data_IF_804708479034
#
_entry.id   IF_804708479034
#
_cell.length_a   1.000
_cell.length_b   1.000
_cell.length_c   1.000
_cell.angle_alpha   90.00
_cell.angle_beta   90.00
_cell.angle_gamma   90.00
#
_symmetry.space_group_name_H-M   'P 1'
#
loop_
_entity.id
_entity.type
_entity.pdbx_description
1 polymer ?
#
# COMPACT_ATOMS: atom_id res chain seq x y z
N UNK A 1 -13.26 -23.52 -29.68
CA UNK A 1 -12.24 -22.31 -29.87
C UNK A 1 -13.00 -21.66 -28.42
N UNK A 2 -12.67 -22.48 -27.21
CA UNK A 2 -12.50 -21.21 -25.98
C UNK A 2 -11.81 -20.03 -26.25
N UNK A 3 -12.49 -18.67 -25.74
CA UNK A 3 -11.56 -17.37 -26.13
C UNK A 3 -11.18 -17.41 -24.87
N UNK A 4 -9.44 -17.69 -25.43
CA UNK A 4 -8.16 -17.00 -24.69
C UNK A 4 -8.04 -15.52 -23.57
N UNK A 5 -9.24 -14.87 -23.58
CA UNK A 5 -9.40 -13.19 -23.52
C UNK A 5 -9.75 -13.61 -22.03
N UNK A 6 -10.12 -14.25 -21.32
CA UNK A 6 -10.23 -14.23 -19.86
C UNK A 6 -9.22 -14.70 -19.02
N UNK A 7 -8.02 -15.58 -19.81
CA UNK A 7 -7.06 -15.92 -18.32
C UNK A 7 -6.62 -15.01 -17.55
N UNK A 8 -6.89 -14.87 -16.66
CA UNK A 8 -5.66 -13.87 -15.13
C UNK A 8 -4.05 -14.38 -15.48
N UNK A 9 -3.63 -14.00 -15.62
CA UNK A 9 -1.99 -13.63 -15.37
C UNK A 9 -1.20 -13.39 -14.62
N UNK A 10 -1.38 -13.96 -13.04
CA UNK A 10 -0.56 -13.72 -12.34
C UNK A 10 0.45 -14.42 -11.81
N UNK A 11 1.85 -14.19 -11.19
CA UNK A 11 2.75 -14.92 -9.90
C UNK A 11 2.11 -15.06 -8.59
N UNK A 12 1.69 -16.01 -7.85
CA UNK A 12 1.77 -16.03 -6.53
C UNK A 12 2.49 -17.17 -6.12
N UNK A 13 3.15 -16.81 -5.14
CA UNK A 13 4.54 -17.86 -4.65
C UNK A 13 3.25 -18.93 -3.73
N UNK A 14 2.99 -20.43 -3.86
CA UNK A 14 2.80 -21.48 -3.35
C UNK A 14 3.32 -21.32 -1.49
N UNK A 15 4.39 -20.57 -1.42
CA UNK A 15 4.87 -19.94 -0.07
C UNK A 15 4.14 -18.87 0.75
N UNK A 16 3.50 -18.58 -0.08
CA UNK A 16 2.66 -17.31 0.62
C UNK A 16 1.16 -18.22 1.14
N UNK A 17 0.97 -16.80 2.30
CA UNK A 17 -0.39 -17.66 2.50
C UNK A 17 -1.51 -15.98 2.57
N UNK A 18 -2.77 -16.64 1.47
CA UNK A 18 -3.46 -16.02 1.16
C UNK A 18 -5.04 -16.52 1.61
N UNK A 19 -5.73 -15.07 2.35
CA UNK A 19 -6.66 -14.96 2.94
C UNK A 19 -8.13 -15.54 2.36
N UNK A 20 -9.00 -14.96 2.59
CA UNK A 20 -10.23 -15.81 1.76
C UNK A 20 -10.96 -14.42 1.18
N UNK A 21 -11.71 -14.70 0.07
CA UNK A 21 -11.87 -13.52 -0.73
C UNK A 21 -11.01 -12.44 -1.07
N UNK A 22 -9.76 -12.87 -1.52
CA UNK A 22 -8.50 -11.99 -1.81
C UNK A 22 -8.96 -12.14 -3.81
N UNK A 23 -8.67 -10.71 -4.21
CA UNK A 23 -8.62 -10.61 -5.68
C UNK A 23 -7.34 -10.16 -6.18
N UNK A 24 -7.05 -11.08 -6.91
CA UNK A 24 -5.37 -10.40 -7.23
C UNK A 24 -6.06 -10.18 -8.83
N UNK A 25 -5.53 -8.93 -10.05
CA UNK A 25 -5.94 -8.43 -10.95
C UNK A 25 -4.42 -9.17 -11.84
N UNK A 26 -4.61 -9.04 -13.22
CA UNK A 26 -3.56 -9.22 -13.98
C UNK A 26 -2.03 -9.14 -13.63
N UNK A 27 -0.92 -9.61 -14.03
CA UNK A 27 0.59 -9.50 -14.11
C UNK A 27 1.12 -8.72 -12.79
N UNK A 28 -0.33 -9.27 -11.40
CA UNK A 28 0.50 -8.75 -10.63
C UNK A 28 1.37 -9.52 -10.16
N UNK A 29 2.19 -10.12 -8.52
CA UNK A 29 3.92 -10.77 -8.81
C UNK A 29 3.26 -10.84 -7.11
N UNK A 30 3.23 -11.83 -6.69
CA UNK A 30 3.29 -11.66 -5.21
C UNK A 30 4.33 -13.26 -4.58
N UNK A 31 5.28 -12.39 -4.12
CA UNK A 31 6.93 -12.83 -3.59
C UNK A 31 6.27 -14.22 -2.31
N UNK A 32 7.39 -14.70 -1.89
CA UNK A 32 6.98 -16.22 -1.07
C UNK A 32 6.94 -15.81 0.50
N UNK A 33 6.84 -16.06 1.51
CA UNK A 33 6.33 -16.31 3.01
C UNK A 33 5.28 -14.37 2.95
N UNK A 34 4.97 -13.86 1.96
CA UNK A 34 3.88 -13.24 2.20
C UNK A 34 2.78 -13.44 2.44
N UNK A 35 2.08 -12.83 3.99
CA UNK A 35 0.81 -12.81 4.46
C UNK A 35 -0.51 -11.69 3.82
N UNK A 36 -1.37 -12.29 2.87
CA UNK A 36 -2.36 -11.19 2.92
C UNK A 36 -3.13 -11.82 3.40
N UNK A 37 -3.73 -10.86 4.16
CA UNK A 37 -5.33 -11.33 4.44
C UNK A 37 -6.75 -11.25 4.54
N UNK A 38 -8.41 -11.13 4.96
CA UNK A 38 -9.13 -11.47 3.83
C UNK A 38 -10.01 -10.41 3.02
N UNK A 39 -10.67 -10.47 2.52
CA UNK A 39 -11.14 -9.55 1.53
C UNK A 39 -10.09 -8.16 0.86
N UNK A 40 -9.05 -8.75 0.37
CA UNK A 40 -7.61 -7.96 0.04
C UNK A 40 -8.07 -7.73 -1.88
N UNK A 41 -7.65 -6.28 -1.97
CA UNK A 41 -7.92 -6.53 -3.93
C UNK A 41 -6.66 -6.10 -4.52
N UNK A 42 -5.82 -6.45 -5.07
CA UNK A 42 -5.02 -6.38 -5.32
C UNK A 42 -5.19 -6.24 -6.99
N UNK A 43 -4.48 -4.98 -7.23
CA UNK A 43 -4.52 -4.17 -8.44
C UNK A 43 -3.61 -4.76 -9.76
N UNK A 44 -3.67 -4.66 -10.94
CA UNK A 44 -2.82 -5.09 -12.17
C UNK A 44 -1.57 -4.29 -12.12
N UNK A 45 -0.64 -5.12 -12.61
CA UNK A 45 0.93 -4.78 -12.28
C UNK A 45 1.72 -4.65 -10.89
N UNK A 46 1.27 -4.63 -9.77
CA UNK A 46 1.46 -4.52 -8.23
C UNK A 46 2.25 -5.52 -8.20
N UNK A 47 3.65 -5.27 -7.50
CA UNK A 47 4.79 -5.95 -7.64
C UNK A 47 4.51 -5.89 -5.79
N UNK A 48 4.17 -7.16 -5.18
CA UNK A 48 4.56 -7.87 -3.94
C UNK A 48 5.73 -8.18 -3.12
N UNK A 49 6.74 -8.28 -2.99
CA UNK A 49 7.62 -8.90 -2.85
C UNK A 49 7.84 -10.08 -1.44
N UNK A 50 8.74 -10.71 -1.32
CA UNK A 50 8.92 -11.59 0.05
C UNK A 50 8.71 -11.30 1.21
N UNK A 51 8.48 -11.89 2.03
CA UNK A 51 7.82 -11.41 3.44
C UNK A 51 6.84 -10.21 4.09
N UNK A 52 6.25 -10.15 3.06
CA UNK A 52 5.59 -8.42 3.47
C UNK A 52 4.42 -9.14 3.93
N UNK A 53 3.71 -8.23 4.80
CA UNK A 53 2.41 -8.57 5.69
C UNK A 53 1.54 -7.50 5.26
N UNK A 54 -0.03 -8.01 5.01
CA UNK A 54 -1.34 -7.30 4.22
C UNK A 54 -2.30 -7.64 5.27
N UNK A 55 -2.88 -6.55 5.92
CA UNK A 55 -3.83 -7.07 7.03
C UNK A 55 -5.32 -7.37 6.13
N UNK A 56 -6.46 -7.05 6.55
CA UNK A 56 -7.45 -7.17 5.98
C UNK A 56 -8.32 -6.30 5.59
N UNK A 57 -8.87 -5.95 4.55
CA UNK A 57 -10.30 -5.54 4.10
C UNK A 57 -9.67 -4.10 3.32
N UNK A 58 -8.26 -4.61 2.55
CA UNK A 58 -7.08 -3.87 2.08
C UNK A 58 -7.06 -3.58 0.29
N UNK A 59 -7.33 -2.41 -0.36
CA UNK A 59 -7.11 -2.01 -1.64
C UNK A 59 -6.06 -1.86 -1.88
N UNK A 60 -5.47 -2.36 -2.72
CA UNK A 60 -4.26 -1.84 -3.11
C UNK A 60 -4.45 -1.88 -4.92
N UNK A 61 -4.03 -0.50 -5.25
CA UNK A 61 -4.15 -0.65 -6.78
C UNK A 61 -3.17 -0.38 -7.45
N UNK A 62 -3.59 -0.25 -8.86
CA UNK A 62 -2.56 -1.06 -9.80
C UNK A 62 -1.10 -0.27 -9.66
N UNK A 63 0.04 -0.92 -10.41
CA UNK A 63 1.58 -0.66 -10.66
C UNK A 63 2.01 -0.30 -8.95
N UNK A 64 1.63 -0.93 -8.17
CA UNK A 64 2.05 -0.27 -6.98
C UNK A 64 3.27 -1.40 -6.63
N UNK A 65 4.48 -0.75 -6.06
CA UNK A 65 5.45 -1.77 -5.45
C UNK A 65 5.66 -1.58 -3.94
N UNK A 66 5.69 -2.93 -3.25
CA UNK A 66 5.87 -3.06 -2.28
C UNK A 66 6.98 -3.91 -1.81
N UNK A 67 7.97 -3.58 -1.12
CA UNK A 67 9.30 -3.91 -1.01
C UNK A 67 9.23 -5.30 0.33
N UNK A 68 10.54 -6.28 0.69
CA UNK A 68 10.41 -6.86 1.57
C UNK A 68 10.33 -5.80 2.99
N UNK A 69 9.69 -6.82 4.02
CA UNK A 69 9.74 -6.11 5.63
C UNK A 69 9.02 -4.64 5.72
N UNK A 70 8.17 -4.57 4.65
CA UNK A 70 6.84 -3.67 4.77
C UNK A 70 5.62 -4.46 5.43
N UNK A 71 5.04 -3.40 6.31
CA UNK A 71 4.26 -4.48 6.87
C UNK A 71 2.76 -3.09 7.03
N UNK A 72 1.65 -3.69 6.50
CA UNK A 72 0.21 -2.88 5.92
C UNK A 72 -1.19 -3.40 6.97
N UNK A 73 -1.53 -2.88 7.73
CA UNK A 73 -2.34 -2.51 8.78
C UNK A 73 -3.42 -3.05 7.83
N UNK A 74 -4.62 -3.46 8.22
CA UNK A 74 -6.05 -3.07 8.05
C UNK A 74 -6.94 -2.21 7.62
N UNK A 75 -7.75 -2.21 6.75
CA UNK A 75 -8.90 -1.13 6.04
C UNK A 75 -7.92 -0.39 5.16
N UNK A 76 -6.78 -0.64 4.83
CA UNK A 76 -5.55 0.38 4.07
C UNK A 76 -6.43 0.32 2.52
N UNK A 77 -6.14 1.85 2.09
CA UNK A 77 -6.55 2.03 0.82
C UNK A 77 -5.00 2.75 0.16
N UNK A 78 -4.32 2.19 -0.90
CA UNK A 78 -3.12 2.64 -1.36
C UNK A 78 -3.50 2.52 -3.06
N UNK A 79 -3.51 4.21 -3.36
CA UNK A 79 -3.31 4.60 -4.76
C UNK A 79 -2.61 4.19 -5.60
N UNK A 80 -2.51 4.33 -6.83
CA UNK A 80 -1.87 3.48 -7.72
C UNK A 80 -0.53 4.10 -8.17
N UNK A 81 0.32 2.97 -8.80
CA UNK A 81 2.06 3.81 -9.05
C UNK A 81 2.56 4.10 -7.31
N UNK A 82 2.06 4.07 -6.35
CA UNK A 82 2.26 4.04 -4.75
C UNK A 82 3.75 3.13 -5.30
N UNK A 83 5.25 3.80 -4.37
CA UNK A 83 6.31 3.15 -3.97
C UNK A 83 6.79 3.41 -2.79
N UNK A 84 6.79 1.95 -2.11
CA UNK A 84 7.66 2.14 -0.55
C UNK A 84 8.86 1.79 -1.13
N UNK A 85 9.89 2.01 -0.49
CA UNK A 85 11.28 1.61 -0.28
C UNK A 85 11.92 1.14 1.31
N UNK A 86 12.66 0.27 1.22
CA UNK A 86 13.30 -0.62 2.32
C UNK A 86 14.62 -0.55 2.12
N UNK A 87 15.55 -0.04 1.20
CA UNK A 87 17.30 0.48 1.04
C UNK A 87 17.36 1.94 1.90
N UNK A 88 18.03 2.18 2.75
CA UNK A 88 18.01 3.79 3.14
C UNK A 88 19.30 4.58 2.20
N UNK A 89 20.34 3.35 2.26
CA UNK A 89 21.52 3.58 1.25
C UNK A 89 21.93 2.48 0.36
N UNK A 90 21.56 2.55 -0.90
CA UNK A 90 21.45 1.20 -1.92
C UNK A 90 22.68 0.91 -2.38
N UNK A 91 23.54 0.12 -2.18
CA UNK A 91 22.96 -1.57 -1.89
C UNK A 91 23.49 -1.77 -0.82
N UNK A 92 23.09 -1.46 0.43
CA UNK A 92 23.16 -1.14 1.73
C UNK A 92 22.98 -3.08 2.18
N UNK A 93 23.34 -3.83 3.30
CA UNK A 93 23.38 -4.95 3.57
C UNK A 93 21.87 -4.97 4.68
N UNK A 94 21.68 -3.75 5.30
CA UNK A 94 20.60 -3.33 5.99
C UNK A 94 19.66 -2.88 5.84
N UNK A 95 18.53 -3.87 5.66
CA UNK A 95 17.07 -3.00 4.81
C UNK A 95 15.87 -2.61 6.31
N UNK A 96 15.49 -1.40 6.20
CA UNK A 96 14.34 -1.57 6.81
C UNK A 96 12.72 -0.94 6.16
N UNK A 97 12.02 -2.02 6.26
CA UNK A 97 10.64 -1.85 5.66
C UNK A 97 9.53 -0.05 6.33
N UNK A 98 8.69 -0.63 5.20
CA UNK A 98 7.65 1.02 5.67
C UNK A 98 6.74 0.25 6.86
N UNK A 99 5.87 1.00 7.93
CA UNK A 99 5.22 0.25 8.44
C UNK A 99 3.68 1.46 8.33
N UNK A 100 2.99 0.74 7.76
CA UNK A 100 1.34 1.24 7.59
C UNK A 100 0.38 0.86 8.35
N UNK A 101 -0.05 2.22 9.63
CA UNK A 101 -1.07 1.26 10.67
C UNK A 101 -2.53 1.48 9.88
N UNK A 102 -3.67 0.54 10.84
CA UNK A 102 -4.60 0.63 9.98
C UNK A 102 -5.99 1.75 9.92
N UNK A 103 -6.50 1.83 8.95
CA UNK A 103 -7.24 2.66 8.14
C UNK A 103 -6.25 4.28 7.56
N UNK A 104 -4.77 4.20 7.12
CA UNK A 104 -4.36 4.44 5.78
C UNK A 104 -4.92 4.70 4.80
N UNK A 105 -5.10 6.32 4.23
CA UNK A 105 -5.01 6.37 3.01
C UNK A 105 -3.88 6.73 2.02
N UNK A 106 -3.65 6.43 1.22
CA UNK A 106 -2.25 6.43 0.16
C UNK A 106 -3.14 6.92 -0.97
N UNK A 107 -2.75 8.17 -1.53
CA UNK A 107 -2.95 8.98 -3.12
C UNK A 107 -1.76 8.14 -3.58
N UNK A 108 -2.35 8.54 -4.89
CA UNK A 108 -1.42 7.60 -5.81
C UNK A 108 -0.01 8.70 -6.50
N UNK A 109 0.90 8.07 -6.71
CA UNK A 109 2.19 8.55 -7.11
C UNK A 109 2.74 8.39 -5.47
N UNK A 110 2.45 8.32 -4.22
CA UNK A 110 3.69 8.66 -2.95
C UNK A 110 4.57 7.80 -3.18
N UNK A 111 5.52 8.19 -2.55
CA UNK A 111 6.65 7.76 -2.41
C UNK A 111 7.21 7.77 -0.92
N UNK A 112 7.69 6.36 -0.13
CA UNK A 112 8.37 6.37 1.06
C UNK A 112 9.53 6.19 1.21
N UNK A 113 10.24 6.89 2.31
CA UNK A 113 11.43 6.32 2.74
C UNK A 113 11.69 5.28 3.83
N UNK A 114 12.49 4.46 3.74
CA UNK A 114 12.69 3.51 4.40
C UNK A 114 12.52 3.73 5.93
N UNK A 115 11.93 2.82 6.17
CA UNK A 115 11.76 2.94 8.07
C UNK A 115 11.00 4.07 8.26
N UNK A 116 9.95 4.67 7.66
CA UNK A 116 8.60 5.47 7.90
C UNK A 116 7.47 4.88 8.43
N UNK A 117 6.88 5.38 9.60
CA UNK A 117 5.74 4.98 10.20
C UNK A 117 4.25 5.33 9.62
N UNK A 118 3.54 5.06 9.11
CA UNK A 118 2.47 6.07 8.99
C UNK A 118 1.51 5.97 9.93
N UNK A 119 0.98 6.49 10.67
CA UNK A 119 0.16 6.09 12.15
C UNK A 119 -1.25 6.21 11.26
N UNK A 120 -2.22 5.77 12.28
CA UNK A 120 -3.68 5.12 12.12
C UNK A 120 -4.36 6.25 11.47
N UNK A 121 -5.37 5.94 10.37
CA UNK A 121 -6.36 6.68 9.85
C UNK A 121 -5.72 7.90 9.27
N UNK A 122 -4.19 8.09 9.16
CA UNK A 122 -3.88 9.51 8.27
C UNK A 122 -3.94 8.78 6.87
N UNK A 123 -3.99 10.38 6.39
CA UNK A 123 -3.84 10.62 4.68
C UNK A 123 -2.82 10.91 3.73
N UNK A 124 -2.21 10.29 3.38
CA UNK A 124 -0.93 11.21 2.09
C UNK A 124 -1.89 11.10 1.06
N UNK A 125 -2.04 12.40 1.12
CA UNK A 125 -2.04 13.38 -0.41
C UNK A 125 -1.62 12.57 -1.80
N UNK A 126 -1.81 12.91 -2.32
CA UNK A 126 -1.24 12.25 -3.79
C UNK A 126 0.10 12.75 -4.67
N UNK A 127 1.09 12.30 -4.84
CA UNK A 127 2.22 12.67 -5.20
C UNK A 127 3.04 12.88 -4.07
N UNK A 128 3.07 12.27 -2.89
CA UNK A 128 3.43 13.10 -1.96
C UNK A 128 5.00 11.96 -1.72
N UNK A 129 6.20 13.01 -1.06
CA UNK A 129 6.88 12.09 -0.45
C UNK A 129 7.23 12.09 1.06
N UNK A 130 6.69 11.08 1.49
CA UNK A 130 7.24 11.04 2.69
C UNK A 130 8.73 10.79 3.34
N UNK A 131 9.37 11.57 4.42
CA UNK A 131 10.69 11.41 4.52
C UNK A 131 10.69 11.27 5.97
N UNK A 132 9.95 11.24 7.05
CA UNK A 132 9.68 11.33 8.15
C UNK A 132 8.36 10.14 8.85
N UNK A 133 8.04 9.98 9.69
CA UNK A 133 7.00 9.66 10.22
C UNK A 133 5.90 10.21 10.19
N UNK A 134 4.51 9.89 10.11
CA UNK A 134 3.34 10.74 9.92
C UNK A 134 2.78 10.26 11.24
N UNK A 135 1.73 11.35 12.21
CA UNK A 135 1.39 10.88 13.26
C UNK A 135 -0.46 10.59 12.74
N UNK A 136 -0.60 9.74 13.61
CA UNK A 136 -2.31 9.23 13.06
C UNK A 136 -3.53 10.65 13.27
N UNK A 137 -4.01 9.91 12.25
CA UNK A 137 -5.23 11.13 12.36
C UNK A 137 -5.15 12.20 11.60
N UNK A 138 -4.09 12.57 10.77
CA UNK A 138 -3.73 13.79 10.07
C UNK A 138 -3.68 13.59 8.77
N UNK A 139 -3.61 14.60 7.89
CA UNK A 139 -3.19 14.85 6.43
C UNK A 139 -1.91 15.44 5.89
N UNK A 140 -1.38 14.34 5.71
CA UNK A 140 -0.21 15.10 4.85
C UNK A 140 0.08 14.90 3.54
N UNK A 141 0.88 16.15 2.94
CA UNK A 141 1.30 16.25 1.43
C UNK A 141 2.17 17.09 1.24
N UNK A 142 2.49 17.12 -0.05
CA UNK A 142 3.81 17.41 -0.78
C UNK A 142 5.43 17.00 -1.01
N UNK A 143 5.92 17.78 -0.87
CA UNK A 143 7.45 17.12 -1.35
C UNK A 143 8.76 18.17 -0.71
N UNK A 144 9.00 17.66 0.68
CA UNK A 144 8.73 16.47 1.39
C UNK A 144 7.13 16.76 2.02
N UNK A 145 6.48 15.44 2.57
CA UNK A 145 5.27 15.68 2.78
C UNK A 145 5.21 16.36 4.82
N UNK A 146 4.30 17.31 4.66
CA UNK A 146 3.65 17.97 6.29
C UNK A 146 2.87 17.44 6.69
N UNK A 147 2.37 17.67 7.66
CA UNK A 147 0.88 17.67 8.25
C UNK A 147 0.26 18.90 7.88
N UNK A 148 -0.88 19.07 6.83
CA UNK A 148 -1.84 20.34 6.01
C UNK A 148 -3.28 20.51 7.42
N UNK A 149 -3.73 19.10 7.51
CA UNK A 149 -4.55 19.45 8.56
C UNK A 149 -5.00 17.59 8.66
N UNK A 150 -6.49 17.71 9.97
CA UNK A 150 -6.75 16.73 10.16
C UNK A 150 -7.56 15.80 9.69
N UNK A 151 -7.92 14.49 9.99
CA UNK A 151 -8.55 13.12 9.25
C UNK A 151 -10.02 13.73 9.43
N UNK A 152 -10.40 14.29 10.28
CA UNK A 152 -11.64 14.93 10.65
C UNK A 152 -11.97 16.02 9.49
N UNK A 153 -11.30 17.15 9.53
CA UNK A 153 -11.29 17.95 8.15
C UNK A 153 -11.72 17.13 7.20
N UNK A 154 -10.67 16.18 7.00
CA UNK A 154 -10.51 15.47 5.27
C UNK A 154 -12.22 14.68 5.08
N UNK A 155 -12.47 14.31 6.34
CA UNK A 155 -13.86 13.31 6.46
C UNK A 155 -14.87 14.14 5.95
N UNK A 156 -15.33 15.66 6.66
CA UNK A 156 -16.35 16.53 6.57
C UNK A 156 -16.14 17.06 4.98
N UNK A 157 -14.81 17.02 4.07
CA UNK A 157 -15.07 17.48 2.45
C UNK A 157 -15.40 16.53 1.69
N UNK A 158 -14.94 14.87 2.28
CA UNK A 158 -15.19 14.11 1.97
C UNK A 158 -16.89 13.90 1.49
N UNK A 159 -17.45 14.12 2.67
CA UNK A 159 -18.87 13.99 3.35
C UNK A 159 -19.67 15.38 2.43
N UNK A 160 -19.17 15.97 2.27
CA UNK A 160 -19.18 17.22 1.37
C UNK A 160 -19.49 17.08 0.14
N UNK A 161 -18.62 16.46 -0.56
CA UNK A 161 -18.39 16.07 -2.21
C UNK A 161 -18.96 14.77 -2.57
N UNK A 162 -20.26 13.82 -1.89
CA UNK A 162 -21.14 12.50 -1.67
C UNK A 162 -22.34 13.21 -1.59
N UNK A 163 -22.88 14.80 -0.82
CA UNK A 163 -23.73 15.16 -1.06
C UNK A 163 -24.13 15.84 -1.63
#
# INVERSE_FOLDING_TARGET
MESSINRVINFVSPKSKIGENVKIWHFAYVGENTYIGNNVMIGSLTHIDYGVKIGNNCRIEGSVYIPPLTEIGNDVFIGPCTTFTNDPYPMSKKMIGVIVEDGVIIGSRSVFKPGVKIGKNSVIAMASVVTKDVPPNVVVMGHPAIVKYSREEYDKKKDNWNS
#
